data_IF_732091198753
#
_entry.id   IF_732091198753
#
_cell.length_a   1.000
_cell.length_b   1.000
_cell.length_c   1.000
_cell.angle_alpha   90.00
_cell.angle_beta   90.00
_cell.angle_gamma   90.00
#
_symmetry.space_group_name_H-M   'P 1'
#
loop_
_entity.id
_entity.type
_entity.pdbx_description
1 polymer ?
#
# COMPACT_ATOMS: atom_id res chain seq x y z
N UNK A 1 40.23 23.71 -54.65
CA UNK A 1 40.76 23.72 -53.94
C UNK A 1 40.36 22.72 -52.85
N UNK A 2 40.74 21.51 -52.38
CA UNK A 2 40.52 21.07 -50.86
C UNK A 2 38.97 21.06 -50.21
N UNK A 3 38.39 20.18 -50.27
CA UNK A 3 37.21 19.70 -49.61
C UNK A 3 37.87 18.10 -48.64
N UNK A 4 38.06 18.99 -47.37
CA UNK A 4 38.11 17.80 -46.33
C UNK A 4 36.92 17.15 -46.16
N UNK A 5 37.23 15.68 -46.08
CA UNK A 5 35.95 14.97 -45.44
C UNK A 5 35.88 14.60 -43.90
N UNK A 6 34.37 14.69 -43.75
CA UNK A 6 33.81 14.39 -42.61
C UNK A 6 34.31 12.74 -42.39
N UNK A 7 34.80 12.40 -41.25
CA UNK A 7 35.35 11.63 -41.01
C UNK A 7 33.60 10.99 -39.90
N UNK A 8 32.87 9.87 -40.79
CA UNK A 8 32.01 8.98 -39.81
C UNK A 8 33.04 7.96 -39.05
N UNK A 9 32.93 8.38 -37.70
CA UNK A 9 33.36 7.69 -36.37
C UNK A 9 31.99 6.98 -36.58
N UNK A 10 32.11 5.07 -37.14
CA UNK A 10 31.30 4.26 -36.53
C UNK A 10 31.93 3.72 -35.40
N UNK A 11 30.95 4.17 -34.13
CA UNK A 11 31.81 3.38 -33.31
C UNK A 11 31.05 2.15 -32.64
N UNK A 12 31.70 0.62 -33.36
CA UNK A 12 31.55 0.03 -33.10
C UNK A 12 31.18 -1.00 -32.33
N UNK A 13 30.63 -0.79 -30.97
CA UNK A 13 30.38 -1.38 -30.02
C UNK A 13 30.53 -2.49 -30.14
N UNK A 14 31.68 -3.59 -29.47
CA UNK A 14 32.15 -4.74 -29.54
C UNK A 14 31.68 -5.01 -27.61
N UNK A 15 29.94 -5.79 -28.28
CA UNK A 15 29.55 -6.74 -26.88
C UNK A 15 30.60 -7.83 -27.15
N UNK A 16 31.48 -8.07 -26.36
CA UNK A 16 32.03 -9.04 -24.94
C UNK A 16 31.03 -10.29 -24.49
N UNK A 17 30.20 -11.09 -25.18
CA UNK A 17 29.60 -12.06 -24.73
C UNK A 17 30.80 -12.78 -23.84
N UNK A 18 31.09 -12.86 -22.48
CA UNK A 18 31.60 -13.80 -21.49
C UNK A 18 30.66 -14.45 -21.41
N UNK A 19 30.93 -15.63 -21.87
CA UNK A 19 30.19 -16.74 -21.87
C UNK A 19 31.34 -17.25 -20.26
N UNK A 20 31.15 -16.73 -19.01
CA UNK A 20 31.11 -17.56 -18.11
C UNK A 20 30.04 -18.48 -17.65
N UNK A 21 30.37 -19.87 -18.17
CA UNK A 21 29.61 -21.16 -17.03
C UNK A 21 29.14 -20.72 -15.46
N UNK A 22 28.12 -20.26 -15.61
CA UNK A 22 27.71 -20.08 -14.27
C UNK A 22 26.89 -21.48 -14.10
N UNK A 23 28.29 -22.29 -13.11
CA UNK A 23 27.45 -23.61 -12.97
C UNK A 23 25.83 -23.90 -12.44
N UNK A 24 25.63 -24.75 -12.70
CA UNK A 24 23.75 -24.93 -12.84
C UNK A 24 23.99 -25.21 -10.76
N UNK A 25 24.96 -25.19 -10.33
CA UNK A 25 25.19 -25.88 -9.13
C UNK A 25 25.07 -24.48 -7.87
N UNK A 26 25.16 -23.43 -8.57
CA UNK A 26 25.26 -22.31 -7.21
C UNK A 26 23.59 -22.32 -6.92
N UNK A 27 22.61 -22.96 -7.33
CA UNK A 27 21.19 -23.10 -6.78
C UNK A 27 21.47 -24.11 -5.92
N UNK A 28 21.36 -24.36 -4.59
CA UNK A 28 21.86 -25.19 -3.50
C UNK A 28 20.27 -25.94 -3.11
N UNK A 29 19.95 -26.72 -3.88
CA UNK A 29 18.42 -27.42 -3.44
C UNK A 29 18.54 -27.30 -1.89
N UNK A 30 17.55 -26.43 -1.90
CA UNK A 30 16.79 -26.08 -0.75
C UNK A 30 15.27 -27.03 -0.96
N UNK A 31 15.74 -28.05 -0.41
CA UNK A 31 14.63 -28.66 0.01
C UNK A 31 13.36 -28.16 1.06
N UNK A 32 13.04 -27.66 0.60
CA UNK A 32 11.72 -26.87 1.54
C UNK A 32 10.44 -27.52 1.54
N UNK A 33 10.92 -29.10 2.40
CA UNK A 33 9.83 -29.84 2.65
C UNK A 33 8.97 -29.19 3.76
N UNK A 34 8.59 -27.97 4.06
CA UNK A 34 7.21 -27.37 5.07
C UNK A 34 6.43 -26.70 4.02
N UNK A 35 5.43 -27.38 3.94
CA UNK A 35 4.45 -26.14 4.00
C UNK A 35 4.15 -25.00 4.77
N UNK A 36 4.01 -23.78 4.33
CA UNK A 36 3.99 -22.73 5.68
C UNK A 36 2.72 -22.91 6.27
N UNK A 37 3.54 -23.71 7.65
CA UNK A 37 2.31 -24.00 8.62
C UNK A 37 1.65 -22.26 8.76
N UNK A 38 0.56 -22.33 8.33
CA UNK A 38 -0.28 -21.42 9.09
C UNK A 38 -0.70 -22.13 10.55
N UNK A 39 -0.89 -21.36 10.90
CA UNK A 39 -0.91 -21.31 12.56
C UNK A 39 -2.37 -21.29 12.35
N UNK A 40 -3.24 -22.27 13.09
CA UNK A 40 -4.67 -22.57 12.91
C UNK A 40 -5.31 -21.15 13.60
N UNK A 41 -5.11 -20.45 12.78
CA UNK A 41 -6.19 -19.13 12.36
C UNK A 41 -7.55 -19.76 11.74
N UNK A 42 -8.52 -19.61 12.99
CA UNK A 42 -10.02 -19.59 12.35
C UNK A 42 -10.35 -18.31 12.11
N UNK A 43 -10.71 -17.70 10.48
CA UNK A 43 -11.74 -16.83 10.59
C UNK A 43 -12.72 -16.45 11.48
N UNK A 44 -13.49 -17.76 11.54
CA UNK A 44 -14.59 -17.59 13.05
C UNK A 44 -14.07 -16.95 14.25
N UNK A 45 -12.88 -17.27 14.60
CA UNK A 45 -12.39 -16.76 15.87
C UNK A 45 -12.43 -15.18 15.67
N UNK A 46 -12.60 -14.33 14.98
CA UNK A 46 -12.67 -12.95 14.94
C UNK A 46 -13.82 -12.61 15.62
N UNK A 47 -15.18 -13.40 15.59
CA UNK A 47 -16.25 -13.37 15.98
C UNK A 47 -16.93 -13.80 17.46
N UNK A 48 -15.77 -13.82 17.66
CA UNK A 48 -15.58 -14.71 19.01
C UNK A 48 -14.74 -13.25 20.00
N UNK A 49 -14.04 -12.61 19.48
CA UNK A 49 -13.59 -11.24 20.03
C UNK A 49 -14.27 -10.70 20.98
N UNK A 50 -14.72 -10.50 22.29
CA UNK A 50 -15.30 -9.92 23.10
C UNK A 50 -14.47 -9.04 23.82
N UNK A 51 -14.46 -7.32 23.38
CA UNK A 51 -13.91 -6.60 24.46
C UNK A 51 -14.92 -5.66 24.85
N UNK A 52 -14.84 -5.65 25.79
CA UNK A 52 -15.77 -4.94 27.30
C UNK A 52 -15.84 -3.32 26.72
N UNK A 53 -15.24 -2.63 26.08
CA UNK A 53 -15.15 -1.17 25.61
C UNK A 53 -15.39 -0.72 24.48
N UNK A 54 -15.47 -2.07 23.52
CA UNK A 54 -16.03 -1.96 22.08
C UNK A 54 -17.34 -2.28 22.53
N UNK A 55 -17.94 -3.41 23.16
CA UNK A 55 -19.49 -3.00 23.27
C UNK A 55 -20.22 -2.74 24.31
N UNK A 56 -19.31 -1.74 25.22
CA UNK A 56 -20.14 -0.56 25.68
C UNK A 56 -20.22 0.88 24.84
N UNK A 57 -19.03 1.06 23.81
CA UNK A 57 -19.03 1.77 22.76
C UNK A 57 -20.36 1.86 21.88
N UNK A 58 -20.30 -0.04 21.24
CA UNK A 58 -21.78 -0.03 20.19
C UNK A 58 -22.66 0.00 20.53
N UNK A 59 -23.37 -0.37 22.34
CA UNK A 59 -24.28 -0.15 22.95
C UNK A 59 -25.16 1.41 23.00
N UNK A 60 -23.86 2.45 22.67
CA UNK A 60 -23.85 3.97 22.91
C UNK A 60 -24.62 4.39 21.17
N UNK A 61 -24.48 3.34 20.33
CA UNK A 61 -24.66 3.92 18.90
C UNK A 61 -26.41 3.71 18.65
N UNK A 62 -26.72 4.87 17.89
CA UNK A 62 -27.74 4.29 16.89
C UNK A 62 -27.28 3.33 16.26
N UNK A 63 -28.34 2.74 14.82
CA UNK A 63 -28.69 1.93 13.91
C UNK A 63 -27.44 2.54 13.12
N UNK A 64 -28.36 3.94 13.02
CA UNK A 64 -27.69 5.10 11.69
C UNK A 64 -25.99 5.32 11.99
N UNK A 65 -25.50 5.31 13.41
CA UNK A 65 -24.23 5.86 13.28
C UNK A 65 -23.40 4.61 13.01
N UNK A 66 -24.25 2.95 13.78
CA UNK A 66 -23.13 1.84 13.26
C UNK A 66 -23.44 1.34 11.36
N UNK A 67 -24.49 2.20 10.83
CA UNK A 67 -23.98 2.25 9.30
C UNK A 67 -22.93 2.91 9.31
N UNK A 68 -22.81 4.24 9.74
CA UNK A 68 -22.00 5.38 9.13
C UNK A 68 -20.28 4.76 10.33
N UNK A 69 -20.00 3.32 11.20
CA UNK A 69 -18.67 3.27 11.21
C UNK A 69 -18.34 2.27 9.99
N UNK A 70 -19.24 1.59 9.17
CA UNK A 70 -18.60 0.94 7.83
C UNK A 70 -18.39 1.48 6.64
N UNK A 71 -18.92 3.12 6.77
CA UNK A 71 -18.20 3.46 5.40
C UNK A 71 -16.94 4.31 5.69
N UNK A 72 -16.43 4.36 4.71
CA UNK A 72 -15.46 5.16 4.18
C UNK A 72 -15.45 6.23 3.22
N UNK A 73 -15.40 7.17 3.34
CA UNK A 73 -15.62 8.50 2.19
C UNK A 73 -14.45 8.90 1.47
N UNK A 74 -14.60 8.57 0.19
CA UNK A 74 -13.11 9.27 -0.47
C UNK A 74 -13.10 11.07 -0.74
N UNK A 75 -12.16 11.54 -0.11
CA UNK A 75 -11.74 12.91 -0.28
C UNK A 75 -10.57 12.88 -1.17
N UNK A 76 -10.47 14.39 -1.55
CA UNK A 76 -9.24 15.09 -2.28
C UNK A 76 -8.42 15.80 -1.03
N UNK A 77 -7.00 15.57 -0.66
CA UNK A 77 -6.73 16.72 0.40
C UNK A 77 -5.90 17.75 -0.02
N UNK A 78 -6.72 18.61 -0.25
CA UNK A 78 -6.26 20.20 -0.87
C UNK A 78 -6.70 21.32 0.12
N UNK A 79 -6.03 22.27 0.22
CA UNK A 79 -6.33 23.17 0.97
C UNK A 79 -6.62 24.68 0.08
N UNK A 80 -7.47 25.39 0.63
CA UNK A 80 -8.19 26.17 0.06
C UNK A 80 -9.45 26.65 -0.27
N UNK A 81 -10.30 25.27 0.48
CA UNK A 81 -11.62 24.91 0.30
C UNK A 81 -12.65 24.99 1.31
N UNK A 82 -12.34 25.60 2.68
CA UNK A 82 -13.30 26.30 3.12
C UNK A 82 -14.37 26.54 2.82
N UNK A 83 -14.52 26.81 1.37
CA UNK A 83 -15.76 26.92 0.53
C UNK A 83 -16.13 26.05 0.01
N UNK A 84 -15.54 24.81 -0.61
CA UNK A 84 -15.90 23.46 -0.76
C UNK A 84 -17.09 23.04 -0.13
N UNK A 85 -17.93 23.04 -1.54
CA UNK A 85 -19.36 22.11 -1.04
C UNK A 85 -18.84 20.85 -0.28
N UNK A 86 -18.26 19.95 -1.12
CA UNK A 86 -17.56 18.78 -1.24
C UNK A 86 -16.96 18.32 0.28
N UNK A 87 -16.39 19.37 0.87
CA UNK A 87 -15.41 19.04 1.78
C UNK A 87 -16.74 20.14 3.66
N UNK A 88 -17.30 20.91 2.91
CA UNK A 88 -18.50 21.02 4.16
C UNK A 88 -19.78 19.91 4.28
N UNK A 89 -19.95 19.53 2.73
CA UNK A 89 -20.92 18.29 3.29
C UNK A 89 -20.11 17.09 3.81
N UNK A 90 -18.98 17.09 3.62
CA UNK A 90 -18.19 15.54 4.35
C UNK A 90 -17.63 16.25 6.15
N UNK A 91 -17.82 16.87 6.33
CA UNK A 91 -17.94 17.91 7.53
C UNK A 91 -18.96 17.44 8.40
N UNK A 92 -20.42 18.26 7.62
CA UNK A 92 -21.68 17.63 8.23
C UNK A 92 -21.88 16.23 8.55
N UNK A 93 -21.54 15.12 7.75
CA UNK A 93 -21.74 13.84 7.47
C UNK A 93 -21.10 13.45 8.53
N UNK A 94 -19.83 13.70 8.89
CA UNK A 94 -18.69 13.55 9.54
C UNK A 94 -19.34 13.64 11.36
N UNK A 95 -19.65 14.57 11.69
CA UNK A 95 -20.44 15.38 12.67
C UNK A 95 -21.85 14.68 12.92
N UNK A 96 -22.55 14.12 12.06
CA UNK A 96 -23.64 13.54 12.40
C UNK A 96 -23.75 11.55 12.67
N UNK A 97 -21.83 11.36 12.13
CA UNK A 97 -21.88 10.29 12.40
C UNK A 97 -21.70 9.18 11.25
N UNK A 98 -22.08 9.38 10.34
CA UNK A 98 -22.67 8.93 8.92
C UNK A 98 -21.35 8.75 8.39
N UNK A 99 -20.21 8.86 8.59
CA UNK A 99 -19.04 8.27 7.91
C UNK A 99 -17.70 7.73 9.26
N UNK A 100 -17.20 6.72 8.58
CA UNK A 100 -16.44 5.92 9.84
C UNK A 100 -14.87 6.36 9.72
N UNK A 101 -14.90 6.46 8.61
CA UNK A 101 -13.43 6.88 8.00
C UNK A 101 -13.35 7.38 6.89
N UNK A 102 -12.41 8.16 6.15
CA UNK A 102 -11.98 8.95 5.47
C UNK A 102 -10.28 8.25 4.78
N UNK A 103 -10.85 8.33 3.26
CA UNK A 103 -9.95 7.58 2.32
C UNK A 103 -9.21 9.06 1.33
N UNK A 104 -8.27 9.59 1.89
CA UNK A 104 -7.65 10.39 0.60
C UNK A 104 -7.13 9.88 -0.61
N UNK A 105 -7.66 10.44 -1.72
CA UNK A 105 -7.22 10.01 -2.84
C UNK A 105 -6.25 10.87 -4.13
N UNK A 106 -5.74 11.85 -3.59
CA UNK A 106 -4.90 13.02 -4.49
C UNK A 106 -4.82 14.22 -3.15
N UNK A 107 -3.57 14.77 -3.29
CA UNK A 107 -3.59 16.13 -2.88
C UNK A 107 -1.37 16.29 -2.47
N UNK A 108 -1.86 16.49 -1.11
CA UNK A 108 -0.14 17.41 -0.40
C UNK A 108 -0.33 16.62 0.96
N UNK A 109 0.71 16.58 1.36
CA UNK A 109 0.81 16.18 2.16
C UNK A 109 0.13 17.06 3.78
N UNK A 110 0.73 18.33 3.57
CA UNK A 110 0.32 19.43 4.75
C UNK A 110 -1.06 19.85 4.09
N UNK A 111 -1.85 20.08 3.23
CA UNK A 111 -3.43 19.50 3.13
C UNK A 111 -4.07 18.59 4.17
N UNK A 112 -3.36 17.16 3.82
CA UNK A 112 -3.69 16.39 4.48
C UNK A 112 -3.79 15.96 5.99
N UNK A 113 -2.58 16.65 6.57
CA UNK A 113 -2.50 16.86 8.16
C UNK A 113 -3.31 17.90 8.25
N UNK A 114 -3.59 18.96 7.69
CA UNK A 114 -4.70 20.25 8.21
C UNK A 114 -5.99 19.35 8.10
N UNK A 115 -6.46 18.65 6.79
CA UNK A 115 -8.23 17.89 7.20
C UNK A 115 -8.21 16.97 7.59
N UNK A 116 -6.84 15.92 8.01
CA UNK A 116 -7.13 15.02 9.06
C UNK A 116 -7.51 15.41 10.38
N UNK A 117 -6.49 16.61 11.06
CA UNK A 117 -6.93 17.51 12.32
C UNK A 117 -8.63 17.51 12.28
N UNK A 118 -8.68 18.03 11.03
CA UNK A 118 -9.90 19.34 11.18
C UNK A 118 -11.15 18.11 11.02
N UNK A 119 -11.08 16.89 10.24
CA UNK A 119 -11.82 15.92 9.80
C UNK A 119 -11.91 15.07 11.83
N UNK A 120 -11.07 14.75 12.49
CA UNK A 120 -10.81 14.09 13.32
C UNK A 120 -11.49 15.36 14.96
N UNK A 121 -11.32 16.86 14.90
CA UNK A 121 -12.14 17.32 15.89
C UNK A 121 -13.50 17.71 15.57
N UNK A 122 -13.99 17.09 14.29
CA UNK A 122 -15.93 17.01 14.13
C UNK A 122 -15.93 15.82 14.45
N UNK A 123 -15.43 14.98 14.37
CA UNK A 123 -15.98 13.52 14.51
C UNK A 123 -16.46 13.08 15.46
N UNK A 124 -17.62 12.69 16.22
CA UNK A 124 -18.07 12.14 17.39
C UNK A 124 -16.96 10.64 17.93
N UNK A 125 -16.83 10.05 17.07
CA UNK A 125 -15.55 8.95 17.60
C UNK A 125 -14.11 9.03 16.31
N UNK A 126 -13.34 8.44 16.66
CA UNK A 126 -12.07 8.58 16.08
C UNK A 126 -12.25 7.98 14.57
N UNK A 127 -11.67 8.72 13.69
CA UNK A 127 -11.98 8.39 11.82
C UNK A 127 -10.99 7.10 11.77
N UNK A 128 -11.15 6.29 10.69
CA UNK A 128 -10.24 6.06 10.01
C UNK A 128 -9.54 6.27 8.79
N UNK A 129 -8.32 6.71 9.02
CA UNK A 129 -7.63 7.85 8.45
C UNK A 129 -6.71 7.11 7.27
N UNK A 130 -7.40 6.45 6.21
CA UNK A 130 -6.49 6.19 4.98
C UNK A 130 -6.00 6.47 3.60
N UNK A 131 -5.32 5.84 2.86
CA UNK A 131 -4.87 5.74 1.68
C UNK A 131 -3.61 4.94 1.29
N UNK A 132 -4.14 4.64 -0.23
CA UNK A 132 -2.98 3.36 -0.70
C UNK A 132 -1.50 3.83 -1.01
N UNK A 133 -1.07 3.46 -0.42
CA UNK A 133 0.88 3.71 0.06
C UNK A 133 1.68 2.65 -0.34
N UNK A 134 1.20 2.21 -1.28
CA UNK A 134 1.94 0.86 -2.12
C UNK A 134 3.38 1.08 -1.96
N UNK A 135 3.47 2.27 -2.96
CA UNK A 135 4.84 3.02 -2.58
C UNK A 135 5.56 4.10 -2.23
N UNK A 136 5.08 4.26 -1.04
CA UNK A 136 4.91 5.27 -0.52
C UNK A 136 3.52 6.04 -0.36
N UNK A 137 3.84 6.94 0.77
CA UNK A 137 2.59 8.34 0.97
C UNK A 137 2.86 9.15 -0.28
N UNK A 138 3.56 9.39 -1.42
CA UNK A 138 4.01 9.83 -2.82
C UNK A 138 2.94 9.65 -3.72
N UNK A 139 2.24 8.40 -3.50
CA UNK A 139 1.60 7.75 -4.28
C UNK A 139 -0.04 8.74 -4.46
N UNK A 140 -0.22 9.00 -3.59
CA UNK A 140 -1.33 10.09 -3.36
C UNK A 140 -1.26 11.24 -2.92
N UNK A 141 -0.24 11.51 -2.28
CA UNK A 141 0.17 12.94 -1.70
C UNK A 141 1.51 13.62 -1.82
N UNK A 142 1.33 14.24 -3.11
CA UNK A 142 2.84 15.20 -3.14
C UNK A 142 3.31 15.88 -1.93
N UNK A 143 4.89 16.19 -1.72
CA UNK A 143 6.00 16.42 -0.45
C UNK A 143 6.11 14.76 0.17
N UNK A 144 5.59 14.23 0.05
CA UNK A 144 6.02 12.74 0.18
C UNK A 144 6.92 12.13 -0.20
N UNK A 145 8.10 11.10 0.36
CA UNK A 145 8.75 10.27 -0.16
C UNK A 145 8.22 9.00 -1.40
N UNK A 146 8.56 9.10 -2.65
CA UNK A 146 8.34 8.01 -3.41
C UNK A 146 9.00 6.95 -3.41
N UNK A 147 8.51 5.45 -3.35
CA UNK A 147 9.60 4.31 -3.67
C UNK A 147 9.56 3.69 -4.71
N UNK A 148 10.61 2.61 -4.72
CA UNK A 148 10.36 2.05 -6.39
C UNK A 148 8.92 0.86 -5.87
N UNK A 149 8.36 0.73 -7.18
CA UNK A 149 7.10 0.02 -7.18
C UNK A 149 7.49 -1.68 -6.57
N UNK A 150 6.69 -2.80 -5.96
CA UNK A 150 6.98 -3.82 -5.19
C UNK A 150 7.73 -4.70 -6.00
N UNK A 151 7.77 -4.50 -7.41
CA UNK A 151 8.79 -6.09 -8.03
C UNK A 151 10.02 -5.38 -8.14
N UNK A 152 10.33 -3.83 -8.26
CA UNK A 152 11.54 -3.70 -8.07
C UNK A 152 11.99 -3.98 -6.81
N UNK A 153 11.58 -3.36 -5.41
CA UNK A 153 12.27 -4.33 -4.32
C UNK A 153 12.10 -5.30 -4.24
N UNK A 154 11.40 -6.16 -4.90
CA UNK A 154 11.51 -7.97 -4.93
C UNK A 154 12.77 -8.37 -5.43
N UNK A 155 13.25 -7.75 -6.40
CA UNK A 155 13.85 -7.83 -7.67
C UNK A 155 15.34 -7.75 -5.88
N UNK A 156 15.81 -7.08 -4.94
CA UNK A 156 16.46 -7.22 -4.31
C UNK A 156 16.43 -8.29 -3.41
N UNK A 157 16.04 -8.92 -3.47
CA UNK A 157 15.51 -10.45 -2.71
C UNK A 157 16.09 -10.10 -1.12
N UNK A 158 15.80 -8.56 -0.66
CA UNK A 158 16.13 -8.14 1.10
C UNK A 158 14.61 -8.15 1.68
N UNK A 159 14.18 -8.94 2.32
CA UNK A 159 13.75 -8.57 2.92
C UNK A 159 13.32 -7.36 4.58
N UNK A 160 14.92 -6.94 4.92
CA UNK A 160 14.79 -5.73 5.26
C UNK A 160 14.94 -4.63 4.78
N UNK A 161 15.33 -4.29 3.31
CA UNK A 161 14.85 -3.12 2.49
C UNK A 161 13.44 -2.83 2.73
N UNK A 162 12.46 -4.05 2.51
CA UNK A 162 11.00 -3.91 2.46
C UNK A 162 10.58 -3.44 3.95
N UNK A 163 11.16 -3.78 4.96
CA UNK A 163 10.41 -3.72 6.49
C UNK A 163 11.37 -2.01 6.67
N UNK A 164 12.32 -1.91 5.93
CA UNK A 164 12.49 -0.06 6.46
C UNK A 164 12.07 0.49 5.37
N UNK A 165 11.32 0.33 4.08
CA UNK A 165 10.24 0.97 3.34
C UNK A 165 9.33 1.39 3.93
N UNK A 166 8.95 0.22 4.57
CA UNK A 166 7.53 0.42 5.25
C UNK A 166 7.19 1.14 6.49
N UNK A 167 8.85 1.04 7.11
CA UNK A 167 8.65 1.67 8.39
C UNK A 167 8.53 3.13 8.03
N UNK A 168 9.23 3.66 7.03
CA UNK A 168 9.46 5.15 6.56
C UNK A 168 7.97 5.39 5.83
N UNK A 169 7.66 4.87 5.24
CA UNK A 169 5.71 5.20 4.89
C UNK A 169 5.33 5.22 6.05
N UNK A 170 4.93 4.42 7.21
CA UNK A 170 4.69 4.50 8.21
C UNK A 170 4.76 5.92 9.08
N UNK A 171 5.69 6.16 8.89
CA UNK A 171 6.39 6.85 9.67
C UNK A 171 5.90 8.47 9.18
N UNK A 172 5.57 8.38 7.41
CA UNK A 172 5.12 9.43 7.00
C UNK A 172 3.84 10.00 6.97
N UNK A 173 2.59 8.50 7.11
CA UNK A 173 1.91 8.21 7.22
C UNK A 173 1.41 9.01 8.34
N UNK A 174 1.63 8.45 9.66
CA UNK A 174 1.73 8.96 10.72
C UNK A 174 1.60 10.52 11.20
N UNK A 175 2.63 11.29 10.42
CA UNK A 175 3.12 12.00 10.71
C UNK A 175 1.76 13.07 10.09
N UNK A 176 1.30 12.93 8.95
CA UNK A 176 -0.08 13.48 8.42
C UNK A 176 -1.76 13.12 8.84
N UNK A 177 -1.26 12.38 9.95
CA UNK A 177 -2.49 11.48 10.54
C UNK A 177 -3.12 10.60 10.06
N UNK A 178 -2.83 9.80 8.98
CA UNK A 178 -3.00 8.93 8.41
C UNK A 178 -2.56 7.36 9.18
N UNK A 179 -3.23 6.48 9.63
CA UNK A 179 -3.15 5.44 10.28
C UNK A 179 -3.43 3.99 9.82
N UNK A 180 -4.48 3.83 8.61
CA UNK A 180 -4.95 2.60 7.74
C UNK A 180 -3.89 2.52 6.46
N UNK A 181 -3.58 2.00 5.71
CA UNK A 181 -2.52 1.52 4.52
C UNK A 181 -3.50 0.29 3.39
N UNK A 182 -4.26 1.05 2.38
CA UNK A 182 -4.86 -0.15 1.76
C UNK A 182 -3.33 -0.97 0.83
N UNK A 183 -2.30 -1.36 1.92
CA UNK A 183 -0.93 -1.96 0.86
C UNK A 183 -0.69 -3.32 1.91
N UNK A 184 0.49 -4.20 1.79
CA UNK A 184 0.66 -4.64 0.57
C UNK A 184 -0.36 -5.12 -0.47
N UNK A 185 0.27 -4.67 -1.46
CA UNK A 185 -0.39 -6.05 -2.36
C UNK A 185 0.02 -7.03 -3.07
N UNK A 186 -0.81 -8.05 -2.32
CA UNK A 186 0.12 -9.78 -2.35
C UNK A 186 -0.14 -10.62 -3.28
N UNK A 187 -1.22 -9.96 -4.52
CA UNK A 187 -1.68 -10.66 -6.02
C UNK A 187 0.09 -11.04 -6.24
N UNK A 188 -0.22 -12.82 -6.94
CA UNK A 188 0.87 -13.18 -7.84
C UNK A 188 0.86 -12.77 -8.87
N UNK A 189 1.85 -11.90 -9.92
CA UNK A 189 1.61 -11.83 -10.69
C UNK A 189 2.35 -12.67 -11.79
N UNK A 190 1.02 -14.32 -12.19
CA UNK A 190 1.59 -15.32 -12.96
C UNK A 190 1.40 -15.21 -14.44
N UNK A 191 -0.13 -13.98 -14.24
CA UNK A 191 -0.09 -13.65 -16.51
C UNK A 191 0.50 -12.23 -16.44
N UNK A 192 2.04 -12.47 -17.16
CA UNK A 192 2.75 -11.36 -17.81
C UNK A 192 1.68 -9.96 -18.64
N UNK A 193 0.68 -10.42 -18.96
CA UNK A 193 -0.06 -9.54 -19.52
C UNK A 193 -1.02 -9.11 -18.99
N UNK A 194 -0.94 -9.26 -17.40
CA UNK A 194 -2.14 -8.30 -16.41
C UNK A 194 -1.89 -6.90 -16.60
N UNK A 195 -2.23 -6.08 -16.96
CA UNK A 195 -2.38 -4.54 -16.93
C UNK A 195 -2.30 -3.89 -15.59
N UNK A 196 -3.40 -4.37 -14.77
CA UNK A 196 -3.15 -3.72 -13.50
C UNK A 196 -2.63 -4.11 -12.12
N UNK A 197 -2.04 -5.63 -12.13
CA UNK A 197 -0.83 -5.91 -11.15
C UNK A 197 0.25 -5.47 -11.63
N UNK A 198 0.98 -5.63 -12.56
CA UNK A 198 1.87 -5.67 -13.43
C UNK A 198 3.09 -5.59 -12.25
N UNK A 199 3.81 -4.72 -12.35
CA UNK A 199 5.22 -4.25 -11.13
C UNK A 199 4.51 -4.21 -9.85
N UNK A 200 3.48 -3.60 -9.66
CA UNK A 200 2.49 -3.39 -8.12
C UNK A 200 2.49 -4.94 -7.45
N UNK A 201 3.06 -6.41 -8.26
CA UNK A 201 3.14 -7.41 -7.40
C UNK A 201 4.36 -7.44 -6.84
N UNK A 202 5.09 -8.50 -5.87
CA UNK A 202 6.19 -8.41 -5.54
C UNK A 202 6.73 -9.65 -6.42
N UNK A 203 5.87 -10.58 -6.77
CA UNK A 203 6.58 -11.64 -7.86
C UNK A 203 5.26 -12.78 -8.12
N UNK A 204 5.78 -13.34 -9.04
CA UNK A 204 4.73 -14.41 -9.57
C UNK A 204 5.33 -15.85 -8.61
N UNK A 205 6.36 -15.64 -8.09
CA UNK A 205 7.11 -16.41 -7.05
C UNK A 205 6.01 -16.41 -5.71
N UNK A 206 5.48 -17.66 -5.30
CA UNK A 206 4.38 -17.57 -3.89
C UNK A 206 5.55 -17.21 -2.66
N UNK A 207 6.60 -17.93 -2.70
CA UNK A 207 7.55 -17.75 -1.34
C UNK A 207 8.50 -16.03 -1.42
N UNK A 208 8.63 -16.25 -2.25
CA UNK A 208 8.98 -14.29 -2.19
C UNK A 208 7.70 -13.47 -2.28
N UNK A 209 7.31 -13.92 -2.81
CA UNK A 209 5.61 -12.75 -2.36
C UNK A 209 5.49 -13.07 -0.79
N UNK A 210 5.63 -13.90 -0.26
CA UNK A 210 4.91 -14.27 0.95
C UNK A 210 5.97 -13.31 2.36
N UNK A 211 7.05 -13.39 1.47
CA UNK A 211 8.72 -13.31 2.14
C UNK A 211 8.53 -11.47 2.24
N UNK A 212 7.85 -11.05 1.46
CA UNK A 212 8.02 -9.61 1.09
C UNK A 212 7.08 -9.03 1.93
N UNK A 213 5.78 -9.63 1.72
CA UNK A 213 4.52 -9.09 1.89
C UNK A 213 4.16 -8.56 3.19
N UNK A 214 5.58 -9.69 4.14
CA UNK A 214 5.28 -9.88 5.32
C UNK A 214 5.98 -9.22 6.25
N UNK A 215 7.19 -8.40 5.50
CA UNK A 215 8.08 -8.08 5.71
C UNK A 215 7.31 -6.66 5.59
N UNK A 216 6.69 -6.31 4.46
CA UNK A 216 6.06 -4.78 4.94
C UNK A 216 4.55 -4.66 5.59
N UNK A 217 4.18 -5.76 6.11
CA UNK A 217 3.26 -6.08 7.11
C UNK A 217 3.35 -5.44 8.20
N UNK A 218 4.38 -6.44 8.85
CA UNK A 218 5.52 -5.96 9.57
C UNK A 218 6.16 -4.75 9.87
N UNK A 219 6.58 -4.44 8.92
CA UNK A 219 7.11 -2.61 9.01
C UNK A 219 6.19 -2.00 9.25
N UNK A 220 4.92 -2.07 8.78
CA UNK A 220 3.89 -0.98 8.72
C UNK A 220 2.90 -1.14 10.13
N UNK A 221 2.88 -2.22 10.70
CA UNK A 221 2.10 -2.44 12.45
C UNK A 221 2.67 -2.22 13.10
N UNK A 222 3.89 -2.79 13.07
CA UNK A 222 5.31 -2.32 14.41
C UNK A 222 4.91 -0.89 14.66
N UNK A 223 4.89 0.27 13.40
CA UNK A 223 4.83 1.64 13.34
C UNK A 223 3.67 2.14 13.41
N UNK A 224 2.41 0.78 13.74
CA UNK A 224 0.81 1.76 14.01
C UNK A 224 0.53 2.74 13.25
N UNK A 225 0.68 1.49 11.78
CA UNK A 225 -0.40 1.31 10.27
C UNK A 225 -0.93 -0.05 10.51
N UNK A 226 -2.46 0.40 10.51
CA UNK A 226 -3.03 -0.90 9.54
C UNK A 226 -2.88 -1.29 8.43
N UNK A 227 -1.87 -2.62 8.36
CA UNK A 227 -1.77 -3.24 7.24
C UNK A 227 -3.05 -3.43 6.32
N UNK A 228 -2.97 -3.63 4.86
CA UNK A 228 -4.36 -4.24 3.99
C UNK A 228 -3.88 -5.40 3.25
N UNK A 229 -3.59 -6.53 3.13
CA UNK A 229 -4.09 -7.22 1.94
C UNK A 229 -4.98 -7.17 1.01
N UNK A 230 -4.49 -6.89 -0.34
CA UNK A 230 -5.01 -6.93 -1.39
C UNK A 230 -5.06 -7.71 -2.59
N UNK A 231 -5.65 -7.83 -3.42
CA UNK A 231 -6.65 -7.95 -3.48
C UNK A 231 -7.23 -8.96 -3.48
N UNK A 232 -8.31 -9.29 -2.43
CA UNK A 232 -8.76 -10.93 -2.35
C UNK A 232 -9.90 -11.14 -3.27
N UNK A 233 -10.10 -12.58 -4.44
CA UNK A 233 -9.11 -13.42 -3.65
C UNK A 233 -7.75 -14.14 -4.47
N UNK A 234 -7.10 -13.01 -4.77
CA UNK A 234 -6.52 -12.86 -6.21
C UNK A 234 -6.93 -12.09 -7.36
N UNK A 235 -5.74 -10.79 -8.22
CA UNK A 235 -5.73 -10.50 -9.09
C UNK A 235 -5.11 -10.17 -10.14
N UNK A 236 -4.18 -10.99 -9.96
CA UNK A 236 -2.95 -11.35 -10.64
C UNK A 236 -2.93 -12.50 -11.84
N UNK A 237 -4.26 -13.08 -11.90
CA UNK A 237 -4.14 -14.02 -12.88
C UNK A 237 -5.14 -13.46 -14.00
N UNK A 238 -5.43 -12.06 -14.00
CA UNK A 238 -6.70 -11.28 -14.51
C UNK A 238 -5.70 -10.37 -16.44
N UNK A 239 -6.76 -10.66 -17.22
CA UNK A 239 -6.58 -10.07 -18.47
C UNK A 239 -7.73 -8.78 -18.54
N UNK A 240 -8.48 -8.02 -18.10
CA UNK A 240 -9.14 -6.52 -17.76
C UNK A 240 -8.96 -6.28 -16.47
N UNK A 241 -9.17 -4.73 -16.81
CA UNK A 241 -9.09 -4.34 -15.25
C UNK A 241 -10.49 -4.19 -14.94
N UNK A 242 -10.80 -4.50 -13.53
CA UNK A 242 -12.14 -4.03 -12.65
C UNK A 242 -12.96 -3.03 -12.49
#
# INVERSE_FOLDING_TARGET
MNRTPLHTIIVASIFLIIAGSVSADAFGKSKSKSKPSFNKWQAQSVFSISDSKIEKTLKQMTLSEKIGQMIIAQTEARTGSSADKTTQLLGRLIQEGKVGGIMFMKGDAFSAALLANQFQSLAPRPLLMSADMERGLAMRLSGATEFPPNMALAATKDTKLAFEMAKAIAKEARTVGLHQNYAPTVDLNSNPDNPIINTRSFSDNPSLAIAMSNAVIEGLQTNGIAATAKHFPGHGDVTVDS
#
